data_IF_769379319081
#
_entry.id   IF_769379319081
#
_cell.length_a   1.000
_cell.length_b   1.000
_cell.length_c   1.000
_cell.angle_alpha   90.00
_cell.angle_beta   90.00
_cell.angle_gamma   90.00
#
_symmetry.space_group_name_H-M   'P 1'
#
loop_
_entity.id
_entity.type
_entity.pdbx_description
1 polymer ?
#
# COMPACT_ATOMS: atom_id res chain seq x y z
N UNK A 1 42.57 -40.92 1.99
CA UNK A 1 42.40 -39.91 2.85
C UNK A 1 43.03 -39.05 1.28
N UNK A 2 42.13 -38.65 0.71
CA UNK A 2 42.10 -37.80 -0.53
C UNK A 2 41.87 -36.08 -0.75
N UNK A 3 42.50 -35.11 -0.24
CA UNK A 3 41.52 -34.18 -0.27
C UNK A 3 41.10 -33.47 -1.36
N UNK A 4 40.10 -33.20 -1.83
CA UNK A 4 39.10 -32.33 -2.54
C UNK A 4 39.04 -31.41 -2.19
N UNK A 5 39.44 -30.37 -2.34
CA UNK A 5 39.49 -28.75 -1.52
C UNK A 5 38.70 -28.38 -3.89
N UNK A 6 37.92 -27.86 -3.32
CA UNK A 6 36.46 -27.40 -4.52
C UNK A 6 36.66 -25.97 -3.90
N UNK A 7 36.62 -25.00 -4.36
CA UNK A 7 36.33 -23.47 -4.12
C UNK A 7 35.34 -23.74 -5.30
N UNK A 8 34.08 -23.18 -4.67
CA UNK A 8 32.45 -22.98 -5.33
C UNK A 8 32.52 -21.46 -4.78
N UNK A 9 32.96 -20.19 -5.35
CA UNK A 9 33.06 -19.07 -4.94
C UNK A 9 32.10 -18.39 -6.03
N UNK A 10 30.78 -18.98 -5.35
CA UNK A 10 29.73 -18.06 -6.09
C UNK A 10 29.67 -16.71 -6.19
N UNK A 11 30.60 -16.37 -7.50
CA UNK A 11 30.80 -14.70 -8.20
C UNK A 11 29.07 -14.15 -8.19
N UNK A 12 28.71 -14.01 -6.48
CA UNK A 12 27.75 -12.92 -6.72
C UNK A 12 28.42 -11.39 -7.35
N UNK A 13 28.47 -11.28 -8.26
CA UNK A 13 28.77 -9.81 -8.84
C UNK A 13 28.31 -8.78 -7.68
N UNK A 14 29.28 -8.30 -7.54
CA UNK A 14 28.80 -6.92 -6.43
C UNK A 14 28.18 -6.19 -7.49
N UNK A 15 26.96 -5.72 -6.68
CA UNK A 15 26.20 -4.51 -7.98
C UNK A 15 26.81 -3.44 -6.83
N UNK A 16 28.05 -3.01 -6.76
CA UNK A 16 27.97 -1.63 -6.09
C UNK A 16 27.23 -0.61 -6.28
N UNK A 17 26.21 -0.74 -5.72
CA UNK A 17 24.86 0.46 -6.19
C UNK A 17 25.51 1.35 -4.87
N UNK A 18 26.40 2.51 -5.91
CA UNK A 18 26.69 3.67 -5.09
C UNK A 18 25.39 4.24 -4.86
N UNK A 19 24.99 4.22 -3.35
CA UNK A 19 24.21 5.35 -3.20
C UNK A 19 24.63 6.65 -3.14
N UNK A 20 24.29 7.47 -4.85
CA UNK A 20 24.26 8.50 -4.86
C UNK A 20 23.50 9.40 -4.35
N UNK A 21 24.07 9.87 -3.26
CA UNK A 21 23.29 10.89 -2.67
C UNK A 21 22.19 11.85 -3.24
N UNK A 22 20.92 11.36 -3.45
CA UNK A 22 20.12 11.66 -4.26
C UNK A 22 19.31 13.26 -3.67
N UNK A 23 20.05 14.44 -3.37
CA UNK A 23 19.78 15.23 -3.13
C UNK A 23 18.45 15.94 -3.96
N UNK A 24 17.52 16.17 -4.00
CA UNK A 24 16.77 16.94 -4.54
C UNK A 24 16.99 18.30 -5.09
N UNK A 25 17.70 18.31 -6.27
CA UNK A 25 17.73 19.72 -7.00
C UNK A 25 16.64 20.24 -7.25
N UNK A 26 16.91 21.68 -7.46
CA UNK A 26 15.99 22.73 -8.20
C UNK A 26 15.95 22.28 -9.55
N UNK A 27 15.09 21.82 -10.21
CA UNK A 27 15.30 22.24 -11.76
C UNK A 27 15.23 23.31 -12.29
N UNK A 28 17.14 23.22 -13.05
CA UNK A 28 17.05 24.37 -13.98
C UNK A 28 15.92 24.70 -15.06
N UNK A 29 16.00 26.07 -15.19
CA UNK A 29 14.74 26.43 -16.05
C UNK A 29 15.16 25.73 -17.70
N UNK A 30 16.65 25.46 -18.25
CA UNK A 30 16.72 24.90 -19.40
C UNK A 30 16.88 23.36 -19.23
N UNK A 31 16.66 22.96 -18.09
CA UNK A 31 16.66 21.33 -17.82
C UNK A 31 15.44 20.75 -18.99
N UNK A 32 16.13 20.37 -20.17
CA UNK A 32 15.05 19.02 -21.10
C UNK A 32 16.00 17.53 -20.94
N UNK A 33 15.16 17.01 -20.27
CA UNK A 33 14.96 15.74 -19.66
C UNK A 33 15.28 15.22 -21.14
N UNK A 34 16.47 13.93 -21.22
CA UNK A 34 16.90 13.31 -22.21
C UNK A 34 15.59 12.03 -22.12
N UNK A 35 14.43 12.15 -22.82
CA UNK A 35 13.75 11.25 -23.46
C UNK A 35 14.36 9.65 -24.21
N UNK A 36 14.68 8.73 -23.84
CA UNK A 36 15.14 7.33 -24.12
C UNK A 36 13.54 7.10 -24.64
N UNK A 37 13.62 6.82 -26.09
CA UNK A 37 12.72 6.02 -26.53
C UNK A 37 12.28 4.67 -26.07
N UNK A 38 10.90 4.20 -25.73
CA UNK A 38 10.67 3.16 -25.10
C UNK A 38 11.22 1.87 -26.04
N UNK A 39 11.95 1.46 -25.69
CA UNK A 39 12.44 -0.06 -26.43
C UNK A 39 11.70 -1.41 -25.98
N UNK A 40 10.67 -1.08 -24.86
CA UNK A 40 9.57 -2.58 -24.72
C UNK A 40 8.97 -2.66 -25.79
N UNK A 41 8.94 -3.73 -25.55
CA UNK A 41 6.96 -4.35 -26.11
C UNK A 41 6.09 -3.39 -24.85
N UNK A 42 5.22 -2.70 -25.44
CA UNK A 42 4.20 -2.20 -24.46
C UNK A 42 3.15 -2.94 -25.01
N UNK A 43 2.15 -3.15 -23.86
CA UNK A 43 0.54 -3.36 -23.68
C UNK A 43 0.83 -5.07 -22.32
N UNK A 44 -0.25 -6.13 -22.47
CA UNK A 44 -0.25 -6.75 -21.42
C UNK A 44 0.20 -8.22 -21.62
N UNK A 45 1.27 -8.41 -20.91
CA UNK A 45 2.38 -9.70 -21.15
C UNK A 45 2.07 -11.16 -20.45
N UNK A 46 0.56 -10.93 -19.97
CA UNK A 46 -0.28 -12.44 -19.75
C UNK A 46 -1.04 -12.11 -20.34
N UNK A 47 -1.71 -14.00 -20.59
CA UNK A 47 -2.73 -14.37 -21.14
C UNK A 47 -3.88 -13.77 -20.73
N UNK A 48 -4.46 -12.97 -20.80
CA UNK A 48 -6.13 -12.13 -20.37
C UNK A 48 -7.24 -12.60 -20.95
N UNK A 49 -7.23 -14.11 -21.63
CA UNK A 49 -8.66 -14.56 -21.93
C UNK A 49 -9.54 -15.22 -21.30
N UNK A 50 -10.62 -14.83 -21.66
CA UNK A 50 -11.86 -14.43 -20.54
C UNK A 50 -11.57 -13.88 -19.24
N UNK A 51 -10.81 -12.60 -18.76
CA UNK A 51 -10.51 -12.12 -17.75
C UNK A 51 -11.63 -11.20 -17.38
N UNK A 52 -12.08 -11.42 -16.06
CA UNK A 52 -13.03 -9.86 -15.89
C UNK A 52 -12.59 -9.18 -14.87
N UNK A 53 -12.75 -7.95 -14.97
CA UNK A 53 -12.43 -6.65 -14.40
C UNK A 53 -11.79 -6.89 -12.58
N UNK A 54 -12.30 -7.60 -11.87
CA UNK A 54 -11.53 -8.25 -11.03
C UNK A 54 -10.35 -8.86 -11.06
N UNK A 55 -10.01 -9.80 -12.24
CA UNK A 55 -8.78 -10.12 -12.49
C UNK A 55 -7.65 -9.71 -12.60
N UNK A 56 -7.74 -8.27 -13.57
CA UNK A 56 -7.14 -7.45 -13.52
C UNK A 56 -6.31 -6.85 -12.48
N UNK A 57 -7.35 -6.22 -11.28
CA UNK A 57 -7.50 -5.94 -9.93
C UNK A 57 -6.44 -6.89 -9.03
N UNK A 58 -6.94 -8.18 -9.30
CA UNK A 58 -6.18 -9.48 -8.38
C UNK A 58 -4.62 -9.78 -9.03
N UNK A 59 -4.00 -9.18 -10.12
CA UNK A 59 -2.96 -9.14 -10.54
C UNK A 59 -1.82 -7.93 -9.76
N UNK A 60 -2.56 -7.34 -9.37
CA UNK A 60 -2.01 -6.14 -8.47
C UNK A 60 -2.32 -6.21 -7.24
N UNK A 61 -3.34 -6.68 -6.47
CA UNK A 61 -3.72 -7.11 -4.86
C UNK A 61 -3.83 -8.45 -5.20
N UNK A 62 -2.75 -9.27 -5.14
CA UNK A 62 -2.65 -10.55 -4.76
C UNK A 62 -3.25 -10.93 -3.30
N UNK A 63 -3.53 -12.30 -3.02
CA UNK A 63 -3.93 -12.40 -1.84
C UNK A 63 -2.96 -12.52 -0.70
N UNK A 64 -1.84 -12.23 -1.03
CA UNK A 64 -0.77 -11.92 0.20
C UNK A 64 -0.53 -10.40 0.28
N UNK A 65 -1.04 -9.74 -0.36
CA UNK A 65 -1.29 -8.63 -0.33
C UNK A 65 -2.37 -8.08 0.86
N UNK A 66 -3.31 -8.48 0.71
CA UNK A 66 -4.51 -8.81 1.66
C UNK A 66 -3.98 -9.76 2.48
N UNK A 67 -3.62 -10.42 2.84
CA UNK A 67 -2.97 -10.84 4.21
C UNK A 67 -2.02 -10.28 5.04
N UNK A 68 -1.25 -9.71 4.26
CA UNK A 68 -0.27 -8.60 4.65
C UNK A 68 -1.10 -7.79 5.72
N UNK A 69 -1.98 -6.89 4.99
CA UNK A 69 -2.81 -5.63 4.93
C UNK A 69 -3.67 -6.03 6.33
N UNK A 70 -4.62 -7.44 6.61
CA UNK A 70 -5.21 -7.63 7.75
C UNK A 70 -4.14 -7.63 8.64
N UNK A 71 -2.83 -8.80 8.62
CA UNK A 71 -1.88 -8.82 9.96
C UNK A 71 -1.25 -7.48 10.02
N UNK A 72 -1.10 -6.69 9.36
CA UNK A 72 -0.20 -5.30 9.89
C UNK A 72 -1.34 -4.42 10.70
N UNK A 73 -2.77 -4.04 9.80
CA UNK A 73 -4.19 -3.95 10.35
C UNK A 73 -4.42 -4.12 12.07
N UNK A 74 -4.12 -5.21 12.04
CA UNK A 74 -4.65 -5.93 13.79
C UNK A 74 -3.58 -5.81 14.65
N UNK A 75 -1.74 -6.27 13.75
CA UNK A 75 -1.05 -5.96 14.42
C UNK A 75 -0.60 -4.30 15.49
N UNK A 76 -1.26 -3.39 14.28
CA UNK A 76 -0.86 -2.16 14.84
C UNK A 76 -2.65 -1.70 16.06
N UNK A 77 -3.45 -2.42 15.91
CA UNK A 77 -4.87 -2.23 16.65
C UNK A 77 -4.45 -2.65 17.62
N UNK A 78 -3.85 -3.87 18.40
CA UNK A 78 -3.27 -4.78 18.97
C UNK A 78 -2.28 -3.09 20.02
N UNK A 79 -1.07 -3.05 19.26
CA UNK A 79 -0.32 -2.14 19.36
C UNK A 79 -1.07 -0.66 20.40
N UNK A 80 -2.03 -0.15 19.59
CA UNK A 80 -2.57 1.24 20.02
C UNK A 80 -3.88 1.04 21.38
N UNK A 81 -4.12 -0.32 21.36
CA UNK A 81 -4.79 -1.14 22.55
C UNK A 81 -3.82 -1.17 23.80
N UNK A 82 -3.11 -1.83 23.72
CA UNK A 82 -1.71 -2.13 24.67
C UNK A 82 -1.09 -0.72 25.61
N UNK A 83 -0.94 0.13 24.58
CA UNK A 83 -0.42 1.43 24.81
C UNK A 83 -1.18 2.29 25.53
N UNK A 84 -3.09 2.52 24.86
CA UNK A 84 -4.32 3.21 25.26
C UNK A 84 -5.11 2.59 25.69
N UNK A 85 -5.00 2.92 27.30
CA UNK A 85 -6.56 1.49 28.11
C UNK A 85 -7.60 2.45 28.29
N UNK A 86 -7.22 4.30 28.22
CA UNK A 86 -8.40 4.67 29.03
C UNK A 86 -9.08 5.25 28.00
N UNK A 87 -10.21 4.65 27.51
CA UNK A 87 -11.03 4.96 26.50
C UNK A 87 -12.30 5.49 27.43
N UNK A 88 -12.86 6.82 26.52
CA UNK A 88 -14.20 6.91 27.40
C UNK A 88 -15.35 6.05 26.56
N UNK A 89 -16.36 5.71 27.97
CA UNK A 89 -17.79 4.88 27.47
C UNK A 89 -18.53 5.09 26.35
N UNK A 90 -18.34 5.84 25.84
CA UNK A 90 -18.69 5.76 24.27
C UNK A 90 -17.72 5.87 23.35
N UNK A 91 -16.48 5.09 23.14
CA UNK A 91 -15.64 5.24 22.42
C UNK A 91 -15.96 4.09 21.39
N UNK A 92 -15.92 4.25 20.37
CA UNK A 92 -15.85 3.53 19.42
C UNK A 92 -14.74 2.09 19.20
N UNK A 93 -14.03 2.41 19.64
CA UNK A 93 -12.40 1.52 19.87
C UNK A 93 -13.16 0.70 20.64
N UNK A 94 -13.59 0.82 21.91
CA UNK A 94 -14.33 -0.51 22.68
C UNK A 94 -15.19 -1.52 21.88
N UNK A 95 -15.28 -0.79 20.98
CA UNK A 95 -16.18 -2.24 19.91
C UNK A 95 -15.29 -2.76 18.41
N UNK A 96 -14.42 -2.47 18.77
CA UNK A 96 -13.04 -2.85 17.93
C UNK A 96 -13.12 -4.34 18.30
N UNK A 97 -13.11 -4.83 17.04
CA UNK A 97 -12.42 -6.60 16.78
C UNK A 97 -11.15 -6.65 15.55
N UNK A 98 -10.48 -7.68 15.05
CA UNK A 98 -9.94 -7.78 14.00
C UNK A 98 -10.36 -8.10 12.92
N UNK A 99 -9.82 -7.45 12.06
CA UNK A 99 -10.35 -7.50 11.07
C UNK A 99 -10.03 -9.02 9.67
N UNK A 100 -10.84 -8.62 9.04
CA UNK A 100 -10.40 -10.14 8.06
C UNK A 100 -10.15 -9.43 6.67
N UNK A 101 -10.16 -10.88 5.67
CA UNK A 101 -9.69 -10.36 4.45
C UNK A 101 -10.80 -9.87 3.91
N UNK A 102 -12.19 -10.22 4.18
CA UNK A 102 -13.42 -9.93 3.21
C UNK A 102 -13.91 -8.78 3.88
N UNK A 103 -13.43 -8.29 4.82
CA UNK A 103 -13.29 -6.91 5.46
C UNK A 103 -12.61 -5.89 4.93
N UNK A 104 -11.64 -6.41 4.39
CA UNK A 104 -10.55 -5.24 4.26
C UNK A 104 -10.61 -5.28 2.48
N UNK A 105 -11.00 -6.08 1.88
CA UNK A 105 -11.50 -6.06 0.35
C UNK A 105 -12.71 -4.87 0.25
N UNK A 106 -13.65 -5.04 1.45
CA UNK A 106 -14.57 -3.96 1.33
C UNK A 106 -14.36 -2.58 1.41
N UNK A 107 -13.38 -2.59 2.55
CA UNK A 107 -12.87 -1.55 3.06
C UNK A 107 -12.13 -0.60 1.63
N UNK A 108 -10.94 -1.11 0.83
CA UNK A 108 -10.65 -1.10 -0.31
C UNK A 108 -11.48 -0.90 -1.27
N UNK A 109 -12.34 -1.69 -1.56
CA UNK A 109 -13.37 -1.67 -2.40
C UNK A 109 -14.37 0.22 -2.59
N UNK A 110 -14.54 0.25 -0.99
CA UNK A 110 -15.10 1.66 -0.96
C UNK A 110 -14.57 2.75 -0.97
N UNK A 111 -12.69 2.54 -0.89
CA UNK A 111 -11.83 4.16 -1.71
C UNK A 111 -11.87 4.09 -2.94
N UNK A 112 -11.44 2.61 -3.23
CA UNK A 112 -11.75 3.12 -4.95
C UNK A 112 -13.09 3.75 -5.57
N UNK A 113 -14.34 3.21 -5.08
CA UNK A 113 -15.40 4.20 -5.61
C UNK A 113 -15.42 5.19 -4.96
N UNK A 114 -14.35 5.77 -4.16
CA UNK A 114 -14.86 7.13 -3.75
C UNK A 114 -13.82 7.90 -4.53
N UNK A 115 -12.76 7.30 -4.90
CA UNK A 115 -11.81 7.76 -6.45
C UNK A 115 -12.61 7.78 -7.57
N UNK A 116 -13.87 7.17 -7.65
CA UNK A 116 -14.15 7.02 -9.59
C UNK A 116 -15.54 7.82 -9.36
N UNK A 117 -16.38 8.15 -7.56
CA UNK A 117 -17.12 9.41 -7.71
C UNK A 117 -16.43 10.73 -7.70
N UNK A 118 -17.04 11.36 -9.11
CA UNK A 118 -16.49 12.82 -8.90
C UNK A 118 -17.16 13.38 -8.12
N UNK A 119 -16.34 13.73 -6.42
CA UNK A 119 -17.05 14.84 -5.75
C UNK A 119 -17.39 16.03 -6.11
N UNK A 120 -18.63 15.95 -7.18
CA UNK A 120 -19.48 17.26 -7.38
C UNK A 120 -19.09 18.17 -5.89
N UNK A 121 -18.16 19.42 -6.30
CA UNK A 121 -17.78 20.21 -4.80
C UNK A 121 -18.92 20.55 -3.87
N UNK A 122 -18.92 20.02 -2.74
CA UNK A 122 -19.47 20.25 -1.26
C UNK A 122 -20.34 19.54 -1.59
N UNK A 123 -20.63 18.60 -0.57
CA UNK A 123 -21.41 18.11 0.56
C UNK A 123 -20.88 16.66 1.08
N UNK A 124 -20.45 16.41 1.91
CA UNK A 124 -20.66 15.57 3.25
C UNK A 124 -20.09 13.49 2.68
N UNK A 125 -19.59 13.65 1.74
CA UNK A 125 -19.14 12.13 1.02
C UNK A 125 -18.35 11.47 2.34
N UNK A 126 -17.39 12.23 2.95
CA UNK A 126 -16.05 12.16 4.02
C UNK A 126 -17.06 11.53 5.59
N UNK A 127 -17.86 12.43 5.77
CA UNK A 127 -18.94 12.43 6.76
C UNK A 127 -19.90 11.24 6.98
N UNK A 128 -20.63 10.52 6.05
CA UNK A 128 -21.52 9.12 6.05
C UNK A 128 -20.48 7.52 6.01
N UNK A 129 -18.92 7.98 5.22
CA UNK A 129 -17.78 7.05 5.53
C UNK A 129 -17.53 6.77 6.92
N UNK A 130 -17.52 7.69 7.32
CA UNK A 130 -16.93 7.59 8.98
C UNK A 130 -18.09 7.14 9.90
N UNK A 131 -19.23 6.56 9.56
CA UNK A 131 -20.17 6.13 10.06
C UNK A 131 -20.15 4.64 9.69
N UNK A 132 -20.02 3.95 8.43
CA UNK A 132 -20.66 2.27 8.35
C UNK A 132 -19.11 2.06 8.33
N UNK A 133 -17.84 2.29 8.69
CA UNK A 133 -16.16 1.81 8.63
C UNK A 133 -16.22 1.88 10.13
N UNK A 134 -16.20 0.11 10.52
CA UNK A 134 -15.56 0.58 12.11
C UNK A 134 -14.62 0.29 12.54
N UNK A 135 -13.58 1.10 11.48
CA UNK A 135 -12.26 1.39 11.96
C UNK A 135 -11.98 2.74 12.36
N UNK A 136 -11.56 2.79 13.46
CA UNK A 136 -10.87 3.78 14.46
C UNK A 136 -9.74 3.88 14.09
N UNK A 137 -9.29 3.30 13.08
CA UNK A 137 -7.31 4.13 12.59
C UNK A 137 -7.60 4.57 11.24
N UNK A 138 -8.91 4.91 10.97
CA UNK A 138 -9.03 6.12 9.80
C UNK A 138 -8.11 7.57 10.07
N UNK A 139 -8.68 7.63 11.11
CA UNK A 139 -7.97 9.47 11.95
C UNK A 139 -6.78 9.11 11.72
N UNK A 140 -5.52 8.18 11.99
CA UNK A 140 -4.19 7.77 12.24
C UNK A 140 -4.01 7.84 10.52
N UNK A 141 -4.56 7.24 9.86
CA UNK A 141 -3.93 7.38 8.36
C UNK A 141 -4.00 8.21 7.68
N UNK A 142 -5.03 8.95 7.69
CA UNK A 142 -5.44 10.25 7.35
C UNK A 142 -4.06 11.46 8.00
N UNK A 143 -3.78 11.54 9.64
CA UNK A 143 -3.08 12.35 9.98
C UNK A 143 -1.35 12.42 9.55
N UNK A 144 -1.19 11.07 8.97
CA UNK A 144 0.18 10.39 8.96
C UNK A 144 0.69 10.80 7.94
N UNK A 145 -0.53 10.85 6.43
CA UNK A 145 -0.66 10.90 5.59
C UNK A 145 -0.24 12.07 5.50
N UNK A 146 -0.87 13.03 5.58
CA UNK A 146 -0.98 14.18 5.41
C UNK A 146 0.22 15.03 6.37
N UNK A 147 0.88 14.85 7.61
CA UNK A 147 2.24 15.42 8.20
C UNK A 147 3.43 15.16 7.03
N UNK A 148 3.10 14.59 6.27
CA UNK A 148 4.13 14.80 5.22
C UNK A 148 3.99 16.09 4.20
N UNK A 149 4.31 16.93 4.80
CA UNK A 149 4.55 18.33 3.82
C UNK A 149 5.37 19.19 4.84
#
# INVERSE_FOLDING_TARGET
MQDLDADDDDAVDKIDIEMVNTEWLEADPDFTPQLHDFEGDGGIKFDDTDFTEVDYVTQFLNEDFWNLLVIESNRKAKQFFDTHQDFSRRSIFLSWSDTNTEEMKKFIGLILLQGLVKNHAGECTGQKIRLCLRLPLLPFWIETAMNFS
#
